data_IF_776904030877
#
_entry.id   IF_776904030877
#
_cell.length_a   1.000
_cell.length_b   1.000
_cell.length_c   1.000
_cell.angle_alpha   90.00
_cell.angle_beta   90.00
_cell.angle_gamma   90.00
#
_symmetry.space_group_name_H-M   'P 1'
#
loop_
_entity.id
_entity.type
_entity.pdbx_description
1 polymer ?
#
# COMPACT_ATOMS: atom_id res chain seq x y z
N UNK A 1 38.59 -7.78 -17.17
CA UNK A 1 39.14 -6.83 -17.38
C UNK A 1 40.17 -6.61 -16.32
N UNK A 2 41.14 -5.85 -16.10
CA UNK A 2 41.90 -5.06 -15.29
C UNK A 2 40.77 -3.76 -14.37
N UNK A 3 41.40 -3.58 -13.15
CA UNK A 3 40.57 -2.76 -12.46
C UNK A 3 41.67 -2.02 -11.84
N UNK A 4 41.53 -0.95 -11.55
CA UNK A 4 42.23 0.39 -10.79
C UNK A 4 42.43 0.15 -9.15
N UNK A 5 43.11 0.38 -8.63
CA UNK A 5 43.49 0.23 -6.81
C UNK A 5 41.84 1.38 -6.64
N UNK A 6 41.98 2.26 -7.08
CA UNK A 6 41.57 3.30 -6.37
C UNK A 6 39.12 2.20 -7.02
N UNK A 7 39.59 2.06 -8.29
CA UNK A 7 37.88 1.48 -8.12
C UNK A 7 37.53 0.38 -7.62
N UNK A 8 38.42 -0.83 -7.45
CA UNK A 8 38.21 -1.29 -6.18
C UNK A 8 38.03 -0.97 -5.13
N UNK A 9 38.71 -0.42 -4.68
CA UNK A 9 38.37 0.60 -3.38
C UNK A 9 36.74 1.26 -3.26
N UNK A 10 36.30 1.60 -4.37
CA UNK A 10 35.31 2.59 -4.72
C UNK A 10 34.11 1.53 -4.55
N UNK A 11 34.24 0.24 -5.22
CA UNK A 11 33.44 -0.80 -5.27
C UNK A 11 33.16 -1.45 -3.74
N UNK A 12 34.43 -1.66 -3.13
CA UNK A 12 34.73 -2.06 -1.57
C UNK A 12 33.80 -1.41 -0.81
N UNK A 13 33.09 -0.24 -1.13
CA UNK A 13 32.03 0.52 -0.05
C UNK A 13 30.75 0.14 0.03
N UNK A 14 30.83 -0.97 -1.73
CA UNK A 14 29.13 -0.51 -2.35
C UNK A 14 28.79 -2.22 -1.05
N UNK A 15 27.28 -1.85 -0.27
CA UNK A 15 27.19 -3.29 0.39
C UNK A 15 27.41 -4.85 -0.31
N UNK A 16 27.74 -5.03 0.58
CA UNK A 16 28.20 -6.63 0.21
C UNK A 16 27.06 -7.24 -0.84
N UNK A 17 25.90 -7.49 -0.06
CA UNK A 17 24.24 -8.34 -0.91
C UNK A 17 24.16 -7.13 -2.48
N UNK A 18 25.09 -6.29 -2.90
CA UNK A 18 24.20 -6.01 -4.34
C UNK A 18 26.27 -5.32 -4.70
N UNK A 19 27.04 -5.69 -4.12
CA UNK A 19 28.73 -4.86 -4.91
C UNK A 19 28.94 -6.26 -5.90
N UNK A 20 28.87 -7.76 -6.02
CA UNK A 20 28.98 -8.08 -7.17
C UNK A 20 28.24 -8.08 -8.43
N UNK A 21 26.81 -7.07 -8.60
CA UNK A 21 26.00 -6.66 -9.18
C UNK A 21 26.27 -5.72 -10.25
N UNK A 22 26.85 -4.42 -8.87
CA UNK A 22 27.24 -3.36 -9.49
C UNK A 22 28.58 -3.30 -10.06
N UNK A 23 29.57 -4.51 -9.70
CA UNK A 23 30.70 -4.59 -10.23
C UNK A 23 30.66 -5.52 -11.85
N UNK A 24 29.59 -6.36 -11.86
CA UNK A 24 29.08 -6.53 -13.39
C UNK A 24 28.80 -5.74 -13.96
N UNK A 25 27.71 -4.50 -13.78
CA UNK A 25 27.26 -3.82 -14.45
C UNK A 25 28.18 -2.74 -15.23
N UNK A 26 29.18 -2.50 -14.09
CA UNK A 26 30.36 -1.77 -14.47
C UNK A 26 31.17 -2.02 -15.60
N UNK A 27 31.40 -3.05 -15.22
CA UNK A 27 32.55 -4.31 -16.42
C UNK A 27 31.41 -4.15 -17.57
N UNK A 28 30.22 -4.48 -17.85
CA UNK A 28 29.41 -4.92 -18.94
C UNK A 28 29.96 -3.21 -19.71
N UNK A 29 29.18 -2.01 -19.14
CA UNK A 29 29.40 -0.62 -19.43
C UNK A 29 30.45 -0.32 -20.02
N UNK A 30 31.57 -0.39 -19.35
CA UNK A 30 32.84 -0.33 -19.40
C UNK A 30 33.33 -1.09 -21.20
N UNK A 31 32.78 -2.05 -21.21
CA UNK A 31 33.08 -2.89 -22.12
C UNK A 31 32.49 -2.90 -23.34
N UNK A 32 31.34 -2.14 -23.44
CA UNK A 32 30.55 -1.67 -24.66
C UNK A 32 31.06 -0.44 -24.73
N UNK A 33 31.70 0.08 -24.02
CA UNK A 33 32.32 1.65 -24.07
C UNK A 33 33.82 1.35 -25.09
N UNK A 34 34.05 0.24 -24.99
CA UNK A 34 35.42 -0.32 -25.73
C UNK A 34 36.68 0.25 -24.93
N UNK A 35 36.36 0.16 -23.32
CA UNK A 35 37.45 0.69 -22.55
C UNK A 35 38.22 -0.81 -22.36
N UNK A 36 39.49 -1.28 -22.10
CA UNK A 36 40.18 -2.07 -21.70
C UNK A 36 40.54 -2.27 -20.32
N UNK A 37 40.68 -1.34 -19.68
CA UNK A 37 40.50 -0.79 -17.53
C UNK A 37 39.38 -0.38 -17.07
N UNK A 38 39.17 -0.67 -16.31
CA UNK A 38 38.16 -0.03 -15.47
C UNK A 38 38.84 0.92 -13.51
N UNK A 39 38.77 2.35 -14.27
CA UNK A 39 39.14 3.99 -13.66
C UNK A 39 37.96 3.99 -12.77
N UNK A 40 38.16 4.97 -11.43
CA UNK A 40 37.23 6.04 -11.18
C UNK A 40 36.05 6.46 -12.14
N UNK A 41 36.65 7.16 -13.48
CA UNK A 41 36.14 7.29 -14.52
C UNK A 41 34.44 6.55 -15.19
N UNK A 42 34.89 5.17 -15.12
CA UNK A 42 33.59 4.50 -15.61
C UNK A 42 33.24 4.36 -14.24
N UNK A 43 33.56 4.00 -12.93
CA UNK A 43 32.52 3.53 -11.60
C UNK A 43 31.77 4.83 -11.66
N UNK A 44 32.20 5.78 -11.66
CA UNK A 44 31.24 7.40 -11.71
C UNK A 44 30.11 7.52 -12.77
N UNK A 45 30.54 7.01 -13.71
CA UNK A 45 29.63 7.12 -15.54
C UNK A 45 28.53 6.46 -15.11
N UNK A 46 28.94 5.30 -14.65
CA UNK A 46 27.54 4.08 -14.63
C UNK A 46 27.14 4.41 -13.27
N UNK A 47 27.63 4.87 -12.14
CA UNK A 47 26.79 5.44 -11.48
C UNK A 47 25.96 6.73 -11.49
N UNK A 48 26.64 7.74 -12.36
CA UNK A 48 25.81 8.81 -12.92
C UNK A 48 24.40 8.54 -14.02
N UNK A 49 24.90 7.21 -14.54
CA UNK A 49 23.64 6.89 -15.73
C UNK A 49 22.92 5.71 -14.78
N UNK A 50 22.81 5.48 -13.76
CA UNK A 50 21.90 4.88 -13.14
C UNK A 50 21.19 5.79 -12.34
N UNK A 51 21.88 6.55 -11.43
CA UNK A 51 20.92 7.83 -10.59
C UNK A 51 19.99 8.62 -11.49
N UNK A 52 20.80 9.19 -13.07
CA UNK A 52 20.08 9.56 -13.90
C UNK A 52 18.60 8.57 -14.64
N UNK A 53 19.29 7.33 -14.79
CA UNK A 53 17.66 6.58 -14.81
C UNK A 53 16.75 6.14 -13.87
N UNK A 54 17.36 6.02 -12.46
CA UNK A 54 16.23 6.15 -12.13
C UNK A 54 15.53 7.44 -12.10
N UNK A 55 16.12 8.33 -11.57
CA UNK A 55 15.04 10.04 -11.98
C UNK A 55 13.98 9.71 -12.91
N UNK A 56 14.65 9.26 -14.03
CA UNK A 56 13.76 9.20 -15.22
C UNK A 56 12.52 8.04 -15.19
N UNK A 57 12.58 7.03 -13.61
CA UNK A 57 11.69 6.29 -13.49
C UNK A 57 10.52 7.12 -12.46
N UNK A 58 10.18 8.01 -12.18
CA UNK A 58 9.61 8.66 -11.27
C UNK A 58 8.43 9.22 -11.89
N UNK A 59 7.59 8.56 -11.29
CA UNK A 59 6.22 8.59 -11.74
C UNK A 59 5.40 9.98 -11.70
N UNK A 60 6.03 10.63 -10.15
CA UNK A 60 5.25 11.39 -9.40
C UNK A 60 3.84 10.69 -8.50
N UNK A 61 3.94 9.31 -8.48
CA UNK A 61 2.53 8.45 -8.00
C UNK A 61 3.30 7.01 -8.38
N UNK A 62 2.90 5.78 -6.83
CA UNK A 62 3.39 4.33 -6.89
C UNK A 62 2.12 3.91 -6.28
N UNK A 63 1.36 2.88 -7.48
CA UNK A 63 0.04 2.18 -6.81
C UNK A 63 1.24 0.40 -6.46
N UNK A 64 0.81 -0.40 -5.22
CA UNK A 64 1.55 -1.19 -4.86
C UNK A 64 0.38 -2.20 -4.78
N UNK A 65 0.25 -3.72 -4.86
CA UNK A 65 -0.95 -4.77 -5.08
C UNK A 65 -0.55 -5.87 -4.67
N UNK A 66 -1.21 -6.34 -3.83
CA UNK A 66 -0.89 -7.46 -3.21
C UNK A 66 -1.50 -8.75 -4.33
N UNK A 67 -1.03 -10.16 -4.26
CA UNK A 67 -1.63 -11.35 -5.02
C UNK A 67 -3.10 -11.44 -5.35
N UNK A 68 -3.74 -10.60 -4.79
CA UNK A 68 -5.44 -11.08 -4.57
C UNK A 68 -5.84 -10.67 -6.03
N UNK A 69 -5.66 -9.66 -6.74
CA UNK A 69 -6.43 -10.38 -8.03
C UNK A 69 -5.75 -11.71 -9.19
N UNK A 70 -4.82 -12.44 -8.84
CA UNK A 70 -4.10 -13.20 -9.49
C UNK A 70 -4.15 -14.51 -8.74
N UNK A 71 -5.94 -14.84 -8.01
CA UNK A 71 -6.33 -16.11 -7.28
C UNK A 71 -6.22 -16.23 -5.80
N UNK A 72 -5.52 -15.54 -5.49
CA UNK A 72 -5.54 -15.72 -3.92
C UNK A 72 -6.84 -15.89 -3.49
N UNK A 73 -6.73 -17.18 -2.30
CA UNK A 73 -8.10 -17.76 -1.58
C UNK A 73 -8.67 -16.87 -0.39
N UNK A 74 -7.61 -16.07 -0.16
CA UNK A 74 -7.35 -15.06 0.98
C UNK A 74 -8.63 -13.86 0.65
N UNK A 75 -8.53 -13.32 -0.93
CA UNK A 75 -8.82 -12.23 -1.48
C UNK A 75 -10.72 -12.03 -1.13
N UNK A 76 -10.90 -10.88 -0.54
CA UNK A 76 -12.39 -10.67 -0.39
C UNK A 76 -12.41 -9.57 -1.28
N UNK A 77 -11.74 -8.79 -2.16
CA UNK A 77 -11.92 -7.85 -2.69
C UNK A 77 -13.12 -7.84 -3.70
N UNK A 78 -13.97 -6.97 -3.21
CA UNK A 78 -15.27 -6.57 -4.20
C UNK A 78 -15.47 -6.43 -5.55
N UNK A 79 -13.97 -6.22 -5.67
CA UNK A 79 -14.07 -4.85 -7.46
C UNK A 79 -12.43 -4.73 -7.55
N UNK A 80 -12.11 -5.65 -8.64
CA UNK A 80 -10.55 -4.98 -9.02
C UNK A 80 -10.34 -4.32 -10.07
N UNK A 81 -11.54 -3.50 -10.48
CA UNK A 81 -11.72 -2.59 -11.71
C UNK A 81 -10.88 -1.42 -10.73
N UNK A 82 -11.08 -1.31 -9.57
CA UNK A 82 -10.89 0.05 -8.57
C UNK A 82 -9.61 0.39 -8.86
N UNK A 83 -8.73 -0.48 -9.20
CA UNK A 83 -7.02 -0.44 -9.92
C UNK A 83 -7.10 0.30 -10.52
N UNK A 84 -7.64 0.01 -12.15
CA UNK A 84 -7.51 0.78 -13.10
C UNK A 84 -7.99 2.61 -12.78
N UNK A 85 -9.32 2.44 -12.10
CA UNK A 85 -10.07 3.47 -11.93
C UNK A 85 -9.05 4.37 -11.02
N UNK A 86 -8.12 4.02 -9.99
CA UNK A 86 -6.81 4.27 -9.10
C UNK A 86 -5.92 4.96 -9.91
N UNK A 87 -5.18 4.21 -10.94
CA UNK A 87 -4.14 4.59 -11.74
C UNK A 87 -4.86 5.89 -12.18
N UNK A 88 -6.32 5.75 -13.20
CA UNK A 88 -6.50 7.15 -14.22
C UNK A 88 -6.34 8.24 -13.09
N UNK A 89 -7.06 8.11 -11.67
CA UNK A 89 -7.39 9.28 -11.03
C UNK A 89 -6.09 10.02 -10.82
N UNK A 90 -4.65 8.69 -10.67
CA UNK A 90 -3.46 9.73 -10.11
C UNK A 90 -3.04 9.98 -11.19
N UNK A 91 -2.80 9.31 -12.34
CA UNK A 91 -2.19 9.61 -13.39
C UNK A 91 -3.05 11.66 -13.52
N UNK A 92 -4.47 11.08 -13.80
CA UNK A 92 -4.84 12.85 -14.18
C UNK A 92 -4.48 13.76 -12.83
N UNK A 93 -3.70 13.66 -11.78
CA UNK A 93 -3.72 14.65 -10.63
C UNK A 93 -2.10 15.08 -10.99
N UNK A 94 -1.83 14.52 -11.81
CA UNK A 94 -0.25 15.15 -12.31
C UNK A 94 0.69 15.68 -11.13
N UNK A 95 0.87 14.66 -10.28
CA UNK A 95 1.83 14.48 -9.41
C UNK A 95 3.35 14.73 -9.52
N UNK A 96 3.67 13.83 -10.71
CA UNK A 96 5.04 14.26 -10.91
C UNK A 96 5.07 15.99 -11.10
N UNK A 97 4.49 16.70 -11.93
CA UNK A 97 4.55 18.20 -11.76
C UNK A 97 4.38 18.83 -11.09
N UNK A 98 3.22 18.64 -10.34
CA UNK A 98 3.37 19.48 -8.48
C UNK A 98 4.59 19.20 -7.74
N UNK A 99 5.52 17.99 -8.01
CA UNK A 99 6.35 17.56 -6.96
C UNK A 99 8.08 18.56 -8.02
N UNK A 100 7.70 18.78 -8.90
CA UNK A 100 8.73 19.67 -9.80
C UNK A 100 8.45 21.09 -9.80
N UNK A 101 7.35 21.82 -9.36
CA UNK A 101 6.95 22.97 -9.19
C UNK A 101 7.23 23.29 -7.87
N UNK A 102 7.39 22.56 -6.82
CA UNK A 102 7.99 22.49 -5.55
C UNK A 102 9.75 22.71 -5.34
N UNK A 103 9.80 23.04 -6.77
CA UNK A 103 11.53 23.72 -6.20
C UNK A 103 12.67 21.98 -6.02
N UNK A 104 12.47 20.91 -6.11
CA UNK A 104 13.08 19.71 -5.88
C UNK A 104 13.91 19.49 -6.84
N UNK A 105 15.07 19.77 -6.74
CA UNK A 105 16.48 19.86 -8.09
C UNK A 105 16.50 18.34 -8.23
N UNK A 106 16.37 17.53 -7.43
CA UNK A 106 16.49 15.74 -7.42
C UNK A 106 15.59 14.87 -6.90
N UNK A 107 14.28 14.77 -8.00
CA UNK A 107 12.84 14.13 -7.66
C UNK A 107 13.69 12.77 -7.28
N UNK A 108 13.55 11.85 -6.34
CA UNK A 108 13.38 10.41 -6.55
C UNK A 108 12.90 9.37 -5.38
N UNK A 109 12.66 8.01 -5.63
CA UNK A 109 11.27 7.27 -5.40
C UNK A 109 10.65 7.85 -4.18
N UNK A 110 11.48 7.91 -2.78
CA UNK A 110 11.09 8.43 -1.90
C UNK A 110 9.94 9.87 -1.87
N UNK A 111 9.67 10.57 -3.17
CA UNK A 111 8.65 11.80 -2.90
C UNK A 111 7.91 11.36 -3.59
N UNK A 112 7.46 10.35 -4.40
CA UNK A 112 6.26 9.76 -4.87
C UNK A 112 5.47 9.44 -3.71
N UNK A 113 4.19 9.63 -4.20
CA UNK A 113 2.78 9.50 -3.46
C UNK A 113 2.36 7.78 -3.55
N UNK A 114 2.31 7.30 -2.33
CA UNK A 114 2.18 6.13 -2.47
C UNK A 114 0.92 5.72 -2.04
N UNK A 115 0.02 4.77 -2.78
CA UNK A 115 -1.25 4.23 -2.97
C UNK A 115 -0.57 2.61 -2.28
N UNK A 116 -1.51 1.81 -1.44
CA UNK A 116 -1.45 0.38 -1.43
C UNK A 116 -2.50 0.01 -1.69
N UNK A 117 -2.87 -1.17 -2.29
CA UNK A 117 -3.81 -1.79 -1.87
C UNK A 117 -3.74 -3.71 -1.87
N UNK A 118 -4.58 -3.62 -0.59
CA UNK A 118 -5.10 -5.53 -0.38
C UNK A 118 -5.99 -5.93 -0.67
N UNK A 119 -6.15 -7.35 -1.01
CA UNK A 119 -7.41 -7.82 -1.13
C UNK A 119 -7.88 -8.15 0.31
N UNK A 120 -7.16 -8.47 1.19
CA UNK A 120 -7.45 -8.82 2.83
C UNK A 120 -6.95 -8.37 3.75
N UNK A 121 -7.51 -8.14 4.99
CA UNK A 121 -6.35 -7.78 5.80
C UNK A 121 -5.09 -8.16 6.03
N UNK A 122 -4.98 -9.61 6.04
CA UNK A 122 -3.60 -9.68 5.42
C UNK A 122 -2.43 -8.66 5.45
N UNK A 123 -2.72 -7.70 4.49
CA UNK A 123 -2.26 -6.72 4.11
C UNK A 123 -1.05 -6.68 3.74
N UNK A 124 -0.82 -7.61 2.63
CA UNK A 124 0.52 -8.08 2.12
C UNK A 124 1.38 -6.95 1.51
N UNK A 125 0.05 -5.86 0.81
CA UNK A 125 1.28 -4.55 -0.32
C UNK A 125 1.53 -3.63 0.50
N UNK A 126 1.05 -4.24 2.56
CA UNK A 126 2.13 -2.97 3.64
C UNK A 126 1.16 -1.67 3.28
N UNK A 127 -0.23 -1.80 3.41
CA UNK A 127 -0.90 -0.44 2.70
C UNK A 127 -0.78 0.04 4.15
N UNK A 128 -0.65 -0.25 5.58
CA UNK A 128 -0.08 0.35 6.98
C UNK A 128 0.96 1.55 7.04
N UNK A 129 1.87 1.40 6.05
CA UNK A 129 3.11 2.52 5.82
C UNK A 129 3.08 3.20 4.35
N UNK A 130 1.97 3.37 3.68
CA UNK A 130 1.66 3.93 2.38
C UNK A 130 1.35 5.37 3.12
N UNK A 131 0.90 6.71 2.02
CA UNK A 131 0.42 7.57 2.16
C UNK A 131 -1.15 7.06 2.04
N UNK A 132 -1.63 6.35 1.12
CA UNK A 132 -2.55 5.84 1.13
C UNK A 132 -2.79 4.12 1.10
N UNK A 133 -3.45 3.52 2.02
CA UNK A 133 -3.80 1.86 2.32
C UNK A 133 -5.25 1.78 2.30
N UNK A 134 -5.33 0.70 0.85
CA UNK A 134 -6.67 0.42 0.58
C UNK A 134 -7.10 -1.33 1.38
N UNK A 135 -7.70 -1.74 1.85
CA UNK A 135 -7.80 -2.99 2.07
C UNK A 135 -9.32 -3.52 1.88
N UNK A 136 -9.47 -4.39 1.18
CA UNK A 136 -10.75 -5.07 1.15
C UNK A 136 -10.65 -5.86 2.63
N UNK A 137 -12.75 -5.75 2.83
CA UNK A 137 -13.25 -6.00 3.93
C UNK A 137 -14.56 -6.38 3.42
N UNK A 138 -14.52 -7.82 4.74
CA UNK A 138 -16.45 -7.99 4.53
C UNK A 138 -16.99 -8.42 6.00
N UNK A 139 -17.48 -7.24 6.30
CA UNK A 139 -17.80 -6.95 7.69
C UNK A 139 -19.58 -8.53 7.46
N UNK A 140 -18.78 -9.61 8.45
CA UNK A 140 -19.79 -10.42 8.47
C UNK A 140 -21.33 -10.12 9.37
N UNK A 141 -22.60 -10.47 9.08
CA UNK A 141 -23.59 -10.26 10.39
C UNK A 141 -24.29 -11.68 10.39
N UNK A 142 -25.07 -11.74 11.41
CA UNK A 142 -25.83 -12.73 11.64
C UNK A 142 -27.08 -12.61 11.19
N UNK A 143 -27.91 -13.88 10.69
CA UNK A 143 -29.19 -14.01 9.88
C UNK A 143 -30.12 -14.21 10.54
N UNK A 144 -31.35 -14.86 10.25
CA UNK A 144 -32.46 -15.61 11.44
C UNK A 144 -32.34 -16.65 11.14
N UNK A 145 -31.18 -17.26 9.95
CA UNK A 145 -31.21 -18.66 9.79
C UNK A 145 -30.93 -19.66 10.76
N UNK A 146 -31.27 -20.57 11.00
CA UNK A 146 -30.52 -22.02 12.34
C UNK A 146 -29.68 -22.41 12.11
N UNK A 147 -29.01 -21.74 13.27
CA UNK A 147 -27.56 -22.37 13.56
C UNK A 147 -27.40 -23.55 13.64
N UNK A 148 -26.77 -24.62 13.40
CA UNK A 148 -26.34 -25.83 13.46
C UNK A 148 -25.27 -26.48 14.58
N UNK A 149 -24.68 -25.36 14.91
CA UNK A 149 -23.53 -25.24 16.23
C UNK A 149 -22.13 -25.97 15.67
N UNK A 150 -21.94 -26.38 14.77
CA UNK A 150 -21.02 -26.88 13.91
C UNK A 150 -19.52 -26.72 14.12
N UNK A 151 -19.08 -25.26 14.70
CA UNK A 151 -18.38 -24.79 14.87
C UNK A 151 -17.39 -23.94 14.17
N UNK A 152 -17.60 -24.19 12.57
CA UNK A 152 -17.16 -24.16 11.43
C UNK A 152 -16.14 -22.56 11.34
N UNK A 153 -17.37 -21.73 11.71
CA UNK A 153 -16.72 -20.03 11.92
C UNK A 153 -15.83 -19.80 12.75
N UNK A 154 -16.29 -20.34 14.30
CA UNK A 154 -15.39 -20.47 15.32
C UNK A 154 -13.69 -20.64 15.13
N UNK A 155 -13.90 -22.29 14.72
CA UNK A 155 -12.46 -22.25 14.07
C UNK A 155 -11.57 -21.94 12.48
N UNK A 156 -12.66 -21.39 11.67
CA UNK A 156 -12.40 -20.86 10.58
C UNK A 156 -11.54 -19.05 10.79
N UNK A 157 -12.34 -19.04 12.11
CA UNK A 157 -11.74 -17.26 12.74
C UNK A 157 -9.96 -17.16 13.36
N UNK A 158 -9.25 -16.22 12.95
CA UNK A 158 -8.11 -16.37 13.07
C UNK A 158 -7.91 -15.52 14.18
N UNK A 159 -8.77 -14.77 14.59
CA UNK A 159 -8.41 -13.84 15.49
C UNK A 159 -9.38 -14.31 16.40
N UNK A 160 -9.67 -15.28 16.70
CA UNK A 160 -10.76 -15.68 17.34
C UNK A 160 -12.05 -15.08 18.32
N UNK A 161 -12.82 -14.08 16.90
CA UNK A 161 -13.54 -13.21 17.10
C UNK A 161 -15.34 -13.50 17.43
N UNK A 162 -15.23 -14.93 17.52
CA UNK A 162 -16.52 -15.49 17.29
C UNK A 162 -16.62 -16.72 18.35
N UNK A 163 -17.99 -16.87 18.98
CA UNK A 163 -17.78 -17.65 20.21
C UNK A 163 -19.93 -17.98 19.82
N UNK A 164 -19.51 -19.12 20.11
CA UNK A 164 -21.10 -20.26 20.38
C UNK A 164 -21.44 -20.21 22.17
N UNK A 165 -22.62 -19.49 22.42
CA UNK A 165 -22.83 -18.99 23.83
C UNK A 165 -23.99 -20.14 23.72
N UNK A 166 -23.95 -21.16 24.60
CA UNK A 166 -25.47 -21.86 25.20
C UNK A 166 -26.99 -21.30 25.40
N UNK A 167 -26.47 -20.18 25.55
CA UNK A 167 -27.91 -18.98 26.02
C UNK A 167 -28.21 -17.81 25.03
N UNK A 168 -27.26 -17.79 23.73
CA UNK A 168 -27.45 -16.94 22.74
C UNK A 168 -27.49 -18.15 21.63
N UNK A 169 -28.72 -17.85 21.00
CA UNK A 169 -29.05 -18.57 19.46
C UNK A 169 -27.69 -18.33 18.31
N UNK A 170 -27.08 -19.43 17.95
CA UNK A 170 -25.94 -19.18 16.93
C UNK A 170 -24.54 -18.27 17.52
N UNK A 171 -24.06 -17.88 16.11
CA UNK A 171 -22.76 -17.36 16.76
C UNK A 171 -22.80 -15.89 17.29
N UNK A 172 -21.59 -15.57 18.11
CA UNK A 172 -21.82 -14.18 18.62
C UNK A 172 -20.42 -13.90 17.86
N UNK A 173 -20.21 -12.84 17.48
CA UNK A 173 -19.00 -11.50 16.89
C UNK A 173 -18.47 -11.05 17.70
N UNK A 174 -17.84 -10.76 18.15
CA UNK A 174 -17.29 -9.61 18.44
C UNK A 174 -16.45 -8.71 17.20
N UNK A 175 -17.12 -7.57 17.47
CA UNK A 175 -16.58 -6.35 16.44
C UNK A 175 -15.32 -5.66 16.99
N UNK A 176 -15.10 -5.62 17.54
CA UNK A 176 -13.85 -5.22 18.26
C UNK A 176 -12.73 -6.11 18.28
N UNK A 177 -12.75 -7.18 18.15
CA UNK A 177 -11.69 -7.87 17.46
C UNK A 177 -11.61 -8.58 16.04
N UNK A 178 -12.58 -8.76 15.71
CA UNK A 178 -13.29 -8.96 13.89
C UNK A 178 -12.72 -7.90 12.96
N UNK A 179 -11.60 -8.54 12.37
CA UNK A 179 -11.29 -7.50 11.16
C UNK A 179 -11.80 -7.09 10.15
N UNK A 180 -12.63 -8.14 9.66
CA UNK A 180 -13.62 -7.91 8.42
C UNK A 180 -12.72 -8.66 7.37
N UNK A 181 -12.32 -10.00 7.94
CA UNK A 181 -11.87 -10.97 6.75
C UNK A 181 -12.96 -11.66 6.10
N UNK A 182 -14.04 -11.81 6.49
CA UNK A 182 -15.20 -11.95 5.38
C UNK A 182 -15.29 -14.11 5.85
N UNK A 183 -14.06 -14.54 6.11
CA UNK A 183 -13.78 -16.18 6.05
C UNK A 183 -14.54 -17.24 6.59
N UNK A 184 -15.39 -16.30 8.07
CA UNK A 184 -16.37 -16.99 8.34
C UNK A 184 -17.67 -17.42 7.96
N UNK A 185 -18.14 -16.21 6.44
CA UNK A 185 -19.07 -16.36 6.03
C UNK A 185 -19.00 -17.68 5.12
N UNK A 186 -18.41 -17.59 3.89
CA UNK A 186 -18.17 -19.42 2.92
C UNK A 186 -18.30 -20.40 3.43
N UNK A 187 -18.00 -20.72 4.60
CA UNK A 187 -17.72 -21.87 6.03
C UNK A 187 -19.27 -22.32 6.30
N UNK A 188 -19.84 -20.90 6.38
CA UNK A 188 -21.32 -21.54 7.16
C UNK A 188 -22.35 -22.31 6.39
N UNK A 189 -22.41 -23.59 6.99
CA UNK A 189 -23.29 -24.65 6.35
C UNK A 189 -24.70 -24.06 5.97
N UNK A 190 -25.44 -23.49 7.09
CA UNK A 190 -26.74 -22.72 7.07
C UNK A 190 -26.93 -21.17 6.61
N UNK A 191 -25.81 -20.91 6.35
CA UNK A 191 -26.16 -19.37 6.07
C UNK A 191 -26.31 -18.40 6.82
N UNK A 192 -26.12 -19.03 8.83
CA UNK A 192 -26.54 -18.41 9.70
C UNK A 192 -25.20 -17.05 9.94
N UNK A 193 -24.31 -16.93 9.35
CA UNK A 193 -23.44 -16.15 9.01
C UNK A 193 -23.71 -15.47 7.51
N UNK A 194 -23.85 -14.44 6.75
CA UNK A 194 -23.58 -13.52 5.59
C UNK A 194 -22.64 -12.40 6.11
N UNK A 195 -22.84 -11.67 4.69
CA UNK A 195 -22.06 -10.59 4.68
C UNK A 195 -23.12 -9.81 4.45
N UNK A 196 -22.81 -8.48 5.82
CA UNK A 196 -23.32 -6.92 6.00
C UNK A 196 -23.32 -6.49 5.16
N UNK A 197 -21.50 -5.91 5.09
CA UNK A 197 -21.16 -4.99 4.11
C UNK A 197 -19.81 -5.44 3.56
N UNK A 198 -19.57 -5.41 2.43
CA UNK A 198 -18.45 -5.69 1.48
C UNK A 198 -17.69 -4.21 0.71
N UNK A 199 -16.64 -4.42 0.54
CA UNK A 199 -16.13 -3.06 0.68
C UNK A 199 -14.72 -2.84 0.71
N UNK A 200 -13.72 -1.48 1.30
CA UNK A 200 -12.90 -1.30 1.61
C UNK A 200 -12.56 -0.56 2.45
N UNK A 201 -11.73 -1.07 3.59
CA UNK A 201 -11.42 -0.30 4.94
C UNK A 201 -10.43 0.83 4.27
N UNK A 202 -9.97 2.43 4.39
CA UNK A 202 -9.13 3.04 3.98
C UNK A 202 -8.05 3.87 5.24
N UNK A 203 -6.85 3.59 4.78
CA UNK A 203 -5.52 4.66 5.98
C UNK A 203 -5.35 5.07 5.75
N UNK A 204 -4.62 6.07 6.08
CA UNK A 204 -4.02 7.76 5.76
C UNK A 204 -2.88 8.33 6.46
N UNK A 205 -1.67 8.34 6.12
CA UNK A 205 -0.41 9.17 6.19
C UNK A 205 0.35 8.50 7.02
N UNK A 206 0.39 7.20 6.13
CA UNK A 206 1.77 5.92 6.78
C UNK A 206 2.84 6.50 5.98
N UNK A 207 4.14 6.03 6.96
CA UNK A 207 5.15 6.24 6.12
C UNK A 207 5.97 5.67 6.69
N UNK A 208 7.10 5.13 6.50
CA UNK A 208 8.68 4.79 6.27
C UNK A 208 9.45 5.73 6.37
N UNK A 209 11.02 5.62 6.74
CA UNK A 209 12.19 7.04 6.84
C UNK A 209 12.20 6.51 8.34
N UNK A 210 12.85 7.99 8.29
CA UNK A 210 13.78 8.39 9.71
C UNK A 210 12.61 8.03 11.09
N UNK A 211 11.69 8.73 10.72
CA UNK A 211 10.70 8.96 11.42
C UNK A 211 9.55 8.77 11.03
N UNK A 212 9.44 6.69 11.05
CA UNK A 212 8.31 6.13 10.84
C UNK A 212 6.68 6.16 12.01
N UNK A 213 5.89 6.12 10.71
CA UNK A 213 4.46 6.01 11.16
C UNK A 213 3.34 5.80 10.62
N UNK A 214 2.69 4.63 11.25
CA UNK A 214 1.35 3.72 11.17
C UNK A 214 0.06 4.85 10.08
N UNK A 215 -0.29 4.65 9.04
CA UNK A 215 -1.62 4.94 8.71
C UNK A 215 -2.52 5.16 9.93
N UNK A 216 -3.27 6.16 9.59
CA UNK A 216 -4.78 5.90 10.75
C UNK A 216 -5.78 5.73 9.38
N UNK A 217 -6.67 4.81 10.29
CA UNK A 217 -7.96 4.50 9.49
C UNK A 217 -8.88 5.44 9.86
N UNK A 218 -9.62 5.62 8.22
CA UNK A 218 -11.08 6.06 8.56
C UNK A 218 -12.08 5.04 9.04
N UNK A 219 -12.82 5.83 10.09
CA UNK A 219 -13.93 4.56 10.26
C UNK A 219 -14.98 4.63 8.80
N UNK A 220 -15.25 2.96 8.75
CA UNK A 220 -15.79 2.58 7.99
C UNK A 220 -15.76 1.51 6.42
N UNK A 221 -16.40 0.96 5.88
CA UNK A 221 -16.19 0.14 5.25
C UNK A 221 -16.87 0.86 3.79
N UNK A 222 -15.98 1.30 2.68
CA UNK A 222 -16.84 2.05 1.63
C UNK A 222 -16.40 1.01 0.40
N UNK A 223 -17.34 1.69 -0.33
CA UNK A 223 -17.43 1.13 -1.70
C UNK A 223 -16.27 1.74 -2.19
N UNK A 224 -16.02 1.12 -4.24
CA UNK A 224 -14.97 1.81 -5.14
C UNK A 224 -15.42 3.21 -5.22
N UNK A 225 -16.53 3.69 -5.10
CA UNK A 225 -17.06 5.24 -5.68
C UNK A 225 -16.42 5.99 -4.88
N UNK A 226 -16.55 6.03 -3.64
CA UNK A 226 -16.07 6.56 -2.10
C UNK A 226 -15.02 6.38 -2.34
N UNK A 227 -14.56 5.19 -2.33
CA UNK A 227 -12.67 5.13 -2.19
C UNK A 227 -11.95 6.20 -3.21
N UNK A 228 -12.70 5.89 -4.43
CA UNK A 228 -11.76 7.19 -5.36
C UNK A 228 -12.34 8.76 -4.58
N UNK A 229 -13.56 8.92 -4.13
CA UNK A 229 -13.61 10.47 -3.60
C UNK A 229 -12.75 10.55 -2.83
N UNK A 230 -12.40 9.77 -1.67
CA UNK A 230 -11.54 10.09 -0.14
C UNK A 230 -10.28 10.26 -1.04
N UNK A 231 -9.71 9.27 -1.77
CA UNK A 231 -8.26 9.68 -2.75
C UNK A 231 -8.39 10.77 -3.44
N UNK A 232 -9.21 11.14 -4.16
CA UNK A 232 -8.86 12.20 -4.63
C UNK A 232 -9.37 14.40 -3.78
N UNK A 233 -9.82 13.67 -2.62
CA UNK A 233 -9.31 14.52 -1.45
C UNK A 233 -8.27 14.78 -0.81
N UNK A 234 -7.71 13.65 -0.77
CA UNK A 234 -6.33 13.32 -0.06
C UNK A 234 -5.15 13.62 -0.86
N UNK A 235 -5.28 13.77 -2.44
CA UNK A 235 -4.36 14.30 -3.64
C UNK A 235 -4.94 15.80 -3.59
N UNK A 236 -5.83 16.54 -3.03
CA UNK A 236 -6.29 17.59 -3.10
C UNK A 236 -5.67 18.20 -1.72
N UNK A 237 -5.60 18.01 -0.81
CA UNK A 237 -4.96 18.38 0.74
C UNK A 237 -3.43 17.66 0.16
N UNK A 238 -3.36 16.98 -0.06
CA UNK A 238 -1.66 16.95 -0.14
C UNK A 238 -1.39 18.31 -1.18
N UNK A 239 -1.80 18.54 -2.42
CA UNK A 239 -1.49 20.01 -3.74
C UNK A 239 -1.75 21.04 -3.05
N UNK A 240 -2.42 20.98 -1.91
CA UNK A 240 -2.60 22.46 -1.06
C UNK A 240 -1.82 22.73 0.05
N UNK A 241 -1.36 21.69 0.79
CA UNK A 241 -0.73 21.63 2.22
C UNK A 241 1.22 20.92 1.98
N UNK A 242 1.18 20.13 1.29
CA UNK A 242 2.77 19.76 1.09
C UNK A 242 3.97 20.90 0.36
N UNK A 243 4.62 20.89 1.06
CA UNK A 243 5.76 22.42 0.71
C UNK A 243 7.35 21.34 0.61
N UNK A 244 7.81 21.69 -0.27
CA UNK A 244 9.44 21.41 -1.03
C UNK A 244 9.84 19.85 -0.82
N UNK A 245 8.37 19.17 -1.12
CA UNK A 245 7.99 17.39 -1.24
C UNK A 245 7.86 16.97 0.09
N UNK A 246 7.33 17.40 0.86
CA UNK A 246 6.80 16.71 2.16
C UNK A 246 5.93 15.79 2.08
N UNK A 247 6.24 14.30 2.63
CA UNK A 247 5.15 13.45 2.37
C UNK A 247 4.21 14.00 3.03
N UNK A 248 2.77 13.21 2.42
CA UNK A 248 1.27 13.07 2.38
C UNK A 248 1.39 12.92 4.22
N UNK A 249 1.98 11.91 4.84
CA UNK A 249 1.97 11.60 6.32
C UNK A 249 2.30 12.81 7.14
N UNK A 250 3.14 13.64 6.98
CA UNK A 250 3.96 14.81 7.17
C UNK A 250 3.01 15.75 7.34
N UNK A 251 2.34 16.35 6.21
CA UNK A 251 1.05 17.18 6.53
C UNK A 251 -0.04 16.93 6.88
N UNK A 252 -0.48 16.03 7.11
CA UNK A 252 -2.05 15.23 7.43
C UNK A 252 -2.20 15.01 8.80
N UNK A 253 -2.79 15.96 9.33
CA UNK A 253 -3.17 16.73 10.88
C UNK A 253 -4.42 15.37 11.33
N UNK A 254 -4.51 15.74 12.41
CA UNK A 254 -5.65 14.89 13.45
C UNK A 254 -7.14 15.72 13.14
N UNK A 255 -7.09 17.03 12.75
CA UNK A 255 -8.32 17.57 12.14
C UNK A 255 -8.55 17.42 10.97
N UNK A 256 -7.89 17.10 9.49
CA UNK A 256 -8.12 16.66 8.45
C UNK A 256 -8.65 15.30 8.20
N UNK A 257 -8.45 14.54 9.40
CA UNK A 257 -8.60 12.90 9.59
C UNK A 257 -10.43 13.15 9.74
N UNK A 258 -10.24 13.83 10.77
CA UNK A 258 -11.77 14.35 11.46
C UNK A 258 -12.78 14.86 10.51
N UNK A 259 -12.12 15.26 9.79
CA UNK A 259 -13.19 16.18 8.89
C UNK A 259 -13.45 15.02 7.62
N UNK A 260 -12.47 14.29 6.91
CA UNK A 260 -12.43 13.12 6.02
C UNK A 260 -13.91 12.28 7.08
N UNK A 261 -13.64 12.07 8.03
CA UNK A 261 -14.19 11.05 8.44
C UNK A 261 -15.95 11.12 8.47
N UNK A 262 -16.23 12.71 8.74
CA UNK A 262 -17.62 13.35 9.00
C UNK A 262 -17.82 13.42 7.58
N UNK A 263 -16.92 13.90 6.12
CA UNK A 263 -17.74 13.76 5.25
C UNK A 263 -17.76 12.78 4.18
N UNK A 264 -17.29 11.21 4.52
CA UNK A 264 -17.18 10.04 4.12
C UNK A 264 -18.12 8.92 5.06
N UNK A 265 -18.05 9.09 6.46
CA UNK A 265 -18.58 8.29 7.11
C UNK A 265 -19.97 8.31 7.74
N UNK A 266 -20.73 8.54 6.73
CA UNK A 266 -21.90 9.03 7.02
C UNK A 266 -23.29 8.48 8.30
N UNK A 267 -22.61 6.88 7.90
CA UNK A 267 -23.59 5.89 8.77
C UNK A 267 -23.24 5.26 9.69
N UNK A 268 -21.73 5.74 10.42
CA UNK A 268 -21.77 4.87 11.57
C UNK A 268 -22.73 5.22 12.81
N UNK A 269 -23.00 4.14 13.24
CA UNK A 269 -23.79 3.79 14.28
C UNK A 269 -22.73 4.43 15.85
#
# INVERSE_FOLDING_TARGET
>A
MKWTTEAEAAIGKVPFFVRNRVRTRVQEEALKAGKRRITMAEVKATQKRFLTGMHAQVTGHQIDTCFGSSGCPHAVAPDWELMGRLEELLQQAELLEFLKLQGIQELRFHHQFRVAVAGCPNACSQPQIKDIGIIAALQPMRTDEFCTTCETCVNSCRENAITLDPQIPGPVIDTQRCVACGSCVPVCPTGTLAAEVQGYRIQLGGKLGRHPRLARELPGIFDSATILEIVGACIDLYKSASKQGERFGEILRPEDISELARRFSKDLP
#
